data_IF_929467352193
#
_entry.id   IF_929467352193
#
_cell.length_a   1.000
_cell.length_b   1.000
_cell.length_c   1.000
_cell.angle_alpha   90.00
_cell.angle_beta   90.00
_cell.angle_gamma   90.00
#
_symmetry.space_group_name_H-M   'P 1'
#
loop_
_entity.id
_entity.type
_entity.pdbx_description
1 polymer ?
#
# COMPACT_ATOMS: atom_id res chain seq x y z
N UNK A 1 -23.99 -3.41 -41.54
CA UNK A 1 -23.06 -3.04 -40.49
C UNK A 1 -23.50 -2.85 -38.93
N UNK A 2 -23.20 -3.57 -38.26
CA UNK A 2 -23.56 -3.68 -37.55
C UNK A 2 -22.26 -3.01 -36.25
N UNK A 3 -22.82 -2.27 -35.14
CA UNK A 3 -21.74 -1.59 -34.13
C UNK A 3 -21.23 -3.35 -33.74
N UNK A 4 -19.81 -3.18 -33.71
CA UNK A 4 -18.99 -4.19 -32.50
C UNK A 4 -19.24 -3.46 -31.46
N UNK A 5 -20.25 -3.81 -30.30
CA UNK A 5 -19.67 -3.15 -29.08
C UNK A 5 -18.64 -4.25 -27.99
N UNK A 6 -17.78 -4.13 -28.04
CA UNK A 6 -17.04 -4.56 -27.42
C UNK A 6 -17.21 -4.63 -25.76
N UNK A 7 -17.38 -5.82 -25.24
CA UNK A 7 -18.12 -5.55 -23.75
C UNK A 7 -16.59 -5.13 -23.49
N UNK A 8 -16.53 -4.15 -22.63
CA UNK A 8 -15.08 -4.02 -21.70
C UNK A 8 -15.00 -4.25 -20.28
N UNK A 9 -15.68 -5.48 -20.28
CA UNK A 9 -15.40 -5.75 -18.82
C UNK A 9 -14.20 -7.18 -19.24
N UNK A 10 -13.15 -7.07 -19.78
CA UNK A 10 -12.17 -8.40 -20.06
C UNK A 10 -10.77 -8.40 -19.56
N UNK A 11 -10.71 -7.48 -19.51
CA UNK A 11 -9.74 -6.36 -18.82
C UNK A 11 -9.59 -7.11 -17.26
N UNK A 12 -8.77 -7.88 -16.99
CA UNK A 12 -8.20 -8.25 -15.65
C UNK A 12 -8.31 -7.05 -15.11
N UNK A 13 -9.21 -6.29 -13.99
CA UNK A 13 -9.40 -5.11 -13.19
C UNK A 13 -7.94 -4.92 -12.53
N UNK A 14 -6.81 -4.80 -12.68
CA UNK A 14 -5.37 -4.80 -11.54
C UNK A 14 -5.62 -4.22 -10.30
N UNK A 15 -5.87 -5.09 -9.44
CA UNK A 15 -6.66 -4.62 -8.25
C UNK A 15 -5.55 -3.26 -7.72
N UNK A 16 -6.42 -2.48 -7.30
CA UNK A 16 -5.87 -1.28 -6.99
C UNK A 16 -5.62 -1.36 -5.61
N UNK A 17 -4.68 -0.80 -4.62
CA UNK A 17 -4.70 -0.57 -3.18
C UNK A 17 -4.28 0.74 -3.09
N UNK A 18 -5.37 1.12 -1.70
CA UNK A 18 -4.93 2.68 -1.46
C UNK A 18 -4.18 2.61 -0.07
N UNK A 19 -3.59 3.58 0.40
CA UNK A 19 -2.51 3.89 1.17
C UNK A 19 -2.81 5.01 1.99
N UNK A 20 -2.56 5.09 3.06
CA UNK A 20 -2.01 6.84 3.91
C UNK A 20 -0.68 6.52 4.35
N UNK A 21 0.26 7.59 4.36
CA UNK A 21 1.63 7.44 4.51
C UNK A 21 1.83 8.84 5.40
N UNK A 22 1.84 8.82 6.92
CA UNK A 22 2.40 10.03 7.86
C UNK A 22 3.12 9.91 8.09
N UNK A 23 4.14 10.42 8.38
CA UNK A 23 5.70 10.95 8.51
C UNK A 23 5.76 12.07 9.45
N UNK A 24 6.21 11.88 10.25
CA UNK A 24 6.69 13.04 11.15
C UNK A 24 7.89 12.99 11.81
N UNK A 25 8.52 14.50 12.82
CA UNK A 25 9.33 14.49 13.32
C UNK A 25 8.95 13.94 14.93
N UNK A 26 9.94 13.23 15.56
CA UNK A 26 9.22 12.86 17.01
C UNK A 26 10.85 13.53 17.64
N UNK A 27 10.22 14.63 18.76
CA UNK A 27 11.54 15.17 19.71
C UNK A 27 11.76 14.50 20.90
N UNK A 28 12.92 14.06 20.73
CA UNK A 28 13.36 13.41 22.13
C UNK A 28 13.62 14.26 23.40
N UNK A 29 13.12 13.82 24.62
CA UNK A 29 13.68 14.60 25.44
C UNK A 29 15.03 15.45 25.67
N UNK A 30 15.72 14.26 25.38
CA UNK A 30 17.21 14.21 25.28
C UNK A 30 18.07 14.03 24.26
N UNK A 31 17.59 14.06 22.85
CA UNK A 31 18.60 13.68 21.32
C UNK A 31 17.92 14.56 20.44
N UNK A 32 18.91 14.01 19.18
CA UNK A 32 18.34 14.31 18.34
C UNK A 32 17.40 13.83 17.59
N UNK A 33 16.61 15.06 16.83
CA UNK A 33 14.97 14.54 16.34
C UNK A 33 15.07 13.72 15.71
N UNK A 34 14.14 12.50 15.96
CA UNK A 34 14.14 11.04 14.76
C UNK A 34 12.59 11.11 13.92
N UNK A 35 13.34 10.66 13.09
CA UNK A 35 11.82 10.67 11.90
C UNK A 35 11.14 9.62 12.67
N UNK A 36 9.75 9.92 11.88
CA UNK A 36 8.92 8.05 12.34
C UNK A 36 7.97 8.27 11.38
N UNK A 37 7.05 7.51 10.76
CA UNK A 37 6.18 6.89 9.82
C UNK A 37 4.96 6.15 10.22
N UNK A 38 4.06 6.26 9.59
CA UNK A 38 2.58 5.21 9.35
C UNK A 38 2.54 5.02 8.17
N UNK A 39 2.47 3.95 8.17
CA UNK A 39 1.92 3.36 6.32
C UNK A 39 0.47 2.40 7.47
N UNK A 40 -0.91 3.00 6.58
CA UNK A 40 -2.05 1.91 6.84
C UNK A 40 -2.83 1.80 5.53
N UNK A 41 -2.75 0.64 4.95
CA UNK A 41 -3.91 0.22 4.23
C UNK A 41 -5.00 0.42 4.19
N UNK A 42 -6.07 1.07 3.32
CA UNK A 42 -7.43 2.20 3.55
C UNK A 42 -8.42 0.22 3.86
N UNK A 43 -8.48 -0.51 2.89
CA UNK A 43 -8.89 -1.06 2.35
C UNK A 43 -8.79 -2.57 3.71
N UNK A 44 -7.78 -2.66 4.17
CA UNK A 44 -7.78 -3.70 5.66
C UNK A 44 -7.58 -3.06 6.75
N UNK A 45 -7.65 -2.04 6.54
CA UNK A 45 -6.85 -1.10 7.91
C UNK A 45 -5.17 -1.36 8.62
N UNK A 46 -4.64 -2.50 7.81
CA UNK A 46 -3.45 -2.78 8.07
C UNK A 46 -2.55 -1.72 8.42
N UNK A 47 -2.08 -1.04 9.46
CA UNK A 47 -0.79 -0.77 9.66
C UNK A 47 0.67 -0.85 10.33
N UNK A 48 1.45 -0.11 9.78
CA UNK A 48 2.86 -0.63 10.30
C UNK A 48 3.59 0.90 10.42
N UNK A 49 4.15 0.69 11.88
CA UNK A 49 5.26 2.06 12.08
C UNK A 49 6.68 1.17 11.23
N UNK A 50 7.16 2.87 10.71
CA UNK A 50 8.79 2.62 10.25
C UNK A 50 9.65 3.95 10.73
N UNK A 51 10.66 3.70 10.14
CA UNK A 51 11.68 5.01 10.50
C UNK A 51 13.43 4.86 9.11
N UNK A 52 12.69 4.55 8.44
CA UNK A 52 13.86 4.76 7.21
C UNK A 52 12.43 3.85 5.51
N UNK A 53 12.58 4.16 4.28
CA UNK A 53 11.96 4.40 3.50
C UNK A 53 12.37 2.89 3.05
N UNK A 54 13.85 2.22 3.21
CA UNK A 54 13.55 0.41 2.78
C UNK A 54 12.87 0.02 3.12
N UNK A 55 12.07 0.08 4.54
CA UNK A 55 11.27 -0.57 5.71
C UNK A 55 9.62 -0.51 4.96
N UNK A 56 9.61 1.04 4.95
CA UNK A 56 8.22 1.37 4.41
C UNK A 56 8.35 0.73 2.75
N UNK A 57 9.24 0.82 1.76
CA UNK A 57 8.90 -0.24 0.36
C UNK A 57 8.61 -1.44 0.94
N UNK A 58 9.31 -2.23 2.05
CA UNK A 58 9.15 -3.68 2.32
C UNK A 58 8.01 -3.96 2.84
N UNK A 59 7.54 -3.26 3.57
CA UNK A 59 5.96 -2.76 4.11
C UNK A 59 4.41 -3.13 3.04
N UNK A 60 5.04 -1.75 1.86
CA UNK A 60 3.87 -1.90 0.92
C UNK A 60 3.87 -3.09 0.38
N UNK A 61 5.18 -3.63 -0.17
CA UNK A 61 5.03 -5.45 -0.93
C UNK A 61 4.68 -5.91 -0.52
N UNK A 62 4.66 -6.10 0.83
CA UNK A 62 4.45 -7.33 1.65
C UNK A 62 2.57 -7.15 1.97
N UNK A 63 1.68 -5.86 2.01
CA UNK A 63 0.64 -5.41 1.53
C UNK A 63 0.01 -5.82 0.71
N UNK A 64 0.78 -5.58 -1.05
CA UNK A 64 0.57 -6.11 -2.49
C UNK A 64 0.30 -7.56 -2.39
N UNK A 65 1.23 -7.81 -1.71
CA UNK A 65 1.56 -9.61 -1.66
C UNK A 65 0.70 -10.73 -1.16
N UNK A 66 -0.46 -10.33 0.67
CA UNK A 66 -0.90 -10.67 1.21
C UNK A 66 -2.45 -11.05 0.43
N UNK A 67 -2.72 -9.73 -0.92
CA UNK A 67 -3.77 -9.59 -1.25
C UNK A 67 -3.87 -9.99 -3.11
N UNK A 68 -2.96 -10.37 -3.25
CA UNK A 68 -2.86 -10.89 -4.31
C UNK A 68 -3.80 -12.04 -4.52
N UNK A 69 -4.89 -12.60 -5.17
CA UNK A 69 -5.32 -14.10 -5.15
C UNK A 69 -3.92 -14.97 -5.48
N UNK A 70 -4.23 -16.44 -4.50
CA UNK A 70 -3.57 -17.52 -4.86
C UNK A 70 -3.98 -17.91 -6.36
N UNK A 71 -2.18 -17.88 -6.56
CA UNK A 71 -1.95 -18.10 -8.49
C UNK A 71 -3.02 -19.35 -8.66
N UNK A 72 -3.29 -20.11 -7.72
CA UNK A 72 -4.12 -21.06 -8.41
C UNK A 72 -5.11 -21.59 -7.31
N UNK A 73 -6.55 -21.33 -7.46
CA UNK A 73 -7.71 -21.68 -6.88
C UNK A 73 -8.74 -21.84 -7.77
#
# INVERSE_FOLDING_TARGET
>A
MADLVIPNDHLPKCPSHLFTVRVWIQKRQDGEPEWHGKVQHVASGDARYFRDWATLLTYIQQMLADRAPPENA
#
